data_IF_572282279550
#
_entry.id   IF_572282279550
#
_cell.length_a   1.000
_cell.length_b   1.000
_cell.length_c   1.000
_cell.angle_alpha   90.00
_cell.angle_beta   90.00
_cell.angle_gamma   90.00
#
_symmetry.space_group_name_H-M   'P 1'
#
loop_
_entity.id
_entity.type
_entity.pdbx_description
1 polymer ?
#
# COMPACT_ATOMS: atom_id res chain seq x y z
N UNK A 1 7.30 17.38 39.77
CA UNK A 1 7.20 16.00 39.77
C UNK A 1 6.59 16.40 38.63
N UNK A 2 7.49 15.51 37.50
CA UNK A 2 6.61 15.54 36.28
C UNK A 2 5.62 13.94 35.99
N UNK A 3 4.36 14.12 36.30
CA UNK A 3 3.64 13.00 35.83
C UNK A 3 3.90 12.31 34.64
N UNK A 4 4.83 11.92 34.35
CA UNK A 4 5.09 10.89 33.08
C UNK A 4 4.43 10.03 33.20
N UNK A 5 2.87 10.17 32.25
CA UNK A 5 1.97 8.95 32.22
C UNK A 5 2.41 8.32 31.04
N UNK A 6 2.93 6.89 31.43
CA UNK A 6 3.34 5.94 30.34
C UNK A 6 1.79 5.59 29.41
N UNK A 7 2.58 6.64 28.02
CA UNK A 7 1.63 5.83 27.45
C UNK A 7 2.06 4.29 27.45
N UNK A 8 0.69 3.71 26.61
CA UNK A 8 0.45 2.13 27.30
C UNK A 8 1.20 1.79 25.98
N UNK A 9 2.70 0.88 25.87
CA UNK A 9 3.43 0.24 24.74
C UNK A 9 2.58 -0.58 24.08
N UNK A 10 1.33 -1.03 24.38
CA UNK A 10 0.12 -1.85 23.54
C UNK A 10 0.07 -0.98 22.79
N UNK A 11 -0.39 -0.07 23.10
CA UNK A 11 -1.16 1.29 21.51
C UNK A 11 0.04 1.17 20.45
N UNK A 12 1.18 1.36 21.09
CA UNK A 12 2.07 1.62 19.91
C UNK A 12 2.63 0.34 19.29
N UNK A 13 2.47 -0.74 19.91
CA UNK A 13 2.33 -2.50 18.91
C UNK A 13 1.50 -2.49 18.76
N UNK A 14 0.52 -2.17 18.48
CA UNK A 14 -1.38 -2.39 17.82
C UNK A 14 -1.30 -1.57 16.40
N UNK A 15 -0.49 0.17 16.57
CA UNK A 15 -0.36 0.72 15.88
C UNK A 15 0.16 0.42 14.20
N UNK A 16 1.87 0.05 15.07
CA UNK A 16 2.73 -0.63 14.02
C UNK A 16 2.50 -1.87 13.30
N UNK A 17 2.20 -2.81 14.02
CA UNK A 17 1.29 -4.03 13.47
C UNK A 17 0.44 -3.52 12.28
N UNK A 18 -0.38 -2.63 12.73
CA UNK A 18 -1.61 -1.99 11.67
C UNK A 18 -0.57 -1.56 10.41
N UNK A 19 0.00 -0.75 10.95
CA UNK A 19 0.88 -0.29 9.68
C UNK A 19 1.41 -1.06 8.79
N UNK A 20 2.29 -2.01 9.22
CA UNK A 20 2.86 -3.45 9.12
C UNK A 20 2.14 -3.89 7.96
N UNK A 21 0.59 -4.61 8.50
CA UNK A 21 -0.19 -5.09 7.61
C UNK A 21 -0.37 -4.15 6.34
N UNK A 22 -0.97 -2.81 6.66
CA UNK A 22 -1.33 -1.77 4.81
C UNK A 22 0.34 -1.79 4.60
N UNK A 23 0.90 -1.73 4.78
CA UNK A 23 2.32 -1.66 3.86
C UNK A 23 2.33 -3.25 3.10
N UNK A 24 2.09 -4.26 3.75
CA UNK A 24 2.13 -5.76 3.07
C UNK A 24 1.20 -6.04 2.18
N UNK A 25 -0.34 -5.13 2.18
CA UNK A 25 -1.41 -5.19 1.39
C UNK A 25 -0.86 -4.20 0.08
N UNK A 26 -0.42 -2.92 0.08
CA UNK A 26 0.31 -1.99 -0.86
C UNK A 26 0.77 -2.81 -1.41
N UNK A 27 2.11 -3.33 -1.28
CA UNK A 27 2.41 -4.47 -1.89
C UNK A 27 1.95 -5.44 -2.62
N UNK A 28 0.94 -6.22 -2.16
CA UNK A 28 0.73 -7.28 -2.61
C UNK A 28 -0.41 -6.87 -3.74
N UNK A 29 -0.94 -5.29 -3.54
CA UNK A 29 -1.52 -5.08 -4.60
C UNK A 29 -0.46 -4.30 -5.58
N UNK A 30 0.32 -3.61 -5.54
CA UNK A 30 1.38 -3.21 -6.60
C UNK A 30 2.06 -4.38 -7.18
N UNK A 31 2.38 -5.59 -6.68
CA UNK A 31 2.64 -6.97 -7.53
C UNK A 31 1.78 -7.42 -8.71
N UNK A 32 0.28 -7.42 -7.82
CA UNK A 32 -0.65 -8.12 -8.66
C UNK A 32 -1.13 -7.04 -10.03
N UNK A 33 -0.78 -5.64 -9.77
CA UNK A 33 -0.99 -4.63 -11.08
C UNK A 33 0.03 -5.04 -11.88
N UNK A 34 1.24 -5.26 -11.59
CA UNK A 34 2.55 -5.91 -12.54
C UNK A 34 2.60 -6.72 -13.12
N UNK A 35 1.88 -7.95 -12.52
CA UNK A 35 1.22 -9.07 -12.88
C UNK A 35 0.36 -9.37 -14.29
N UNK A 36 -0.87 -8.23 -13.54
CA UNK A 36 -2.27 -7.65 -14.39
C UNK A 36 -1.18 -6.89 -15.98
N UNK A 37 -0.54 -6.27 -15.73
CA UNK A 37 0.14 -5.62 -17.15
C UNK A 37 0.55 -6.25 -17.80
N UNK A 38 1.84 -7.49 -16.88
CA UNK A 38 2.42 -8.63 -18.16
C UNK A 38 1.30 -9.25 -19.03
N UNK A 39 -0.07 -9.53 -18.01
CA UNK A 39 -0.68 -11.06 -18.90
C UNK A 39 -1.58 -9.87 -19.89
N UNK A 40 -1.58 -8.36 -20.07
CA UNK A 40 -2.05 -8.01 -21.01
C UNK A 40 -1.28 -7.59 -22.01
N UNK A 41 0.12 -7.12 -21.82
CA UNK A 41 1.43 -7.64 -22.70
C UNK A 41 1.28 -8.40 -23.80
N UNK A 42 1.26 -9.72 -22.74
CA UNK A 42 1.57 -11.17 -23.57
C UNK A 42 0.08 -11.72 -24.15
N UNK A 43 -0.62 -10.85 -24.75
CA UNK A 43 -2.23 -11.07 -25.18
C UNK A 43 -2.51 -9.91 -26.39
N UNK A 44 -1.92 -9.88 -27.35
CA UNK A 44 -1.82 -9.06 -28.34
C UNK A 44 -3.22 -9.02 -29.46
N UNK A 45 -3.92 -9.79 -28.86
CA UNK A 45 -5.56 -9.46 -29.98
C UNK A 45 -6.20 -9.83 -28.85
N UNK A 46 -7.02 -8.81 -27.66
CA UNK A 46 -7.96 -8.28 -27.12
C UNK A 46 -8.29 -7.28 -27.41
N UNK A 47 -9.85 -7.42 -28.19
CA UNK A 47 -10.57 -6.34 -28.37
C UNK A 47 -10.94 -5.47 -27.46
N UNK A 48 -10.60 -6.01 -25.76
CA UNK A 48 -10.43 -4.84 -24.59
C UNK A 48 -9.62 -4.69 -24.40
N UNK A 49 -8.38 -4.74 -24.99
CA UNK A 49 -6.64 -4.43 -24.49
C UNK A 49 -7.36 -3.08 -24.04
N UNK A 50 -7.25 -1.95 -24.98
CA UNK A 50 -7.59 -0.72 -24.58
C UNK A 50 -8.42 -0.42 -22.61
N UNK A 51 -9.30 -0.92 -23.02
CA UNK A 51 -9.92 -1.11 -21.68
C UNK A 51 -9.68 -1.62 -20.41
N UNK A 52 -8.67 -2.92 -20.65
CA UNK A 52 -7.97 -2.96 -19.30
C UNK A 52 -6.77 -2.16 -19.02
N UNK A 53 -6.37 -1.66 -19.89
CA UNK A 53 -5.17 -0.89 -20.01
C UNK A 53 -5.72 0.29 -19.25
N UNK A 54 -6.85 0.40 -19.52
CA UNK A 54 -7.23 2.01 -18.87
C UNK A 54 -7.76 1.31 -17.17
N UNK A 55 -8.34 0.63 -17.05
CA UNK A 55 -8.71 0.08 -15.96
C UNK A 55 -7.38 0.32 -14.66
N UNK A 56 -6.09 -0.25 -15.99
CA UNK A 56 -4.88 -1.02 -15.11
C UNK A 56 -4.49 0.40 -14.56
N UNK A 57 -4.28 1.76 -15.23
CA UNK A 57 -4.29 2.89 -15.28
C UNK A 57 -4.75 3.47 -13.76
N UNK A 58 -6.19 3.33 -13.96
CA UNK A 58 -6.85 3.40 -12.99
C UNK A 58 -6.95 3.35 -11.48
N UNK A 59 -6.58 1.80 -11.78
CA UNK A 59 -6.04 1.09 -10.63
C UNK A 59 -4.53 1.95 -9.97
N UNK A 60 -3.95 1.61 -10.88
CA UNK A 60 -2.48 2.58 -10.06
C UNK A 60 -2.80 3.51 -9.53
N UNK A 61 -3.16 4.62 -10.04
CA UNK A 61 -3.82 6.05 -9.56
C UNK A 61 -4.02 5.75 -8.47
N UNK A 62 -5.16 4.59 -8.16
CA UNK A 62 -5.92 4.67 -6.79
C UNK A 62 -4.84 4.13 -5.70
N UNK A 63 -4.09 3.34 -6.37
CA UNK A 63 -2.78 2.57 -5.22
C UNK A 63 -1.74 3.63 -5.08
N UNK A 64 -1.39 4.32 -5.87
CA UNK A 64 -0.44 6.13 -5.20
C UNK A 64 -1.35 6.98 -4.28
N UNK A 65 -2.20 6.92 -4.66
CA UNK A 65 -3.46 7.70 -3.45
C UNK A 65 -3.28 6.83 -2.56
N UNK A 66 -3.44 5.59 -2.49
CA UNK A 66 -3.61 4.79 -0.98
C UNK A 66 -2.08 4.88 -0.47
N UNK A 67 -1.08 4.97 -1.32
CA UNK A 67 -0.02 4.88 -0.08
C UNK A 67 0.02 6.22 -0.15
N UNK A 68 0.55 7.48 -0.87
CA UNK A 68 0.07 8.46 0.11
C UNK A 68 -0.79 8.80 1.46
N UNK A 69 -1.84 8.18 1.19
CA UNK A 69 -3.14 8.37 2.66
C UNK A 69 -2.08 7.48 3.33
N UNK A 70 -1.54 6.30 3.27
CA UNK A 70 -0.82 5.59 4.53
C UNK A 70 0.45 6.24 4.74
N UNK A 71 1.15 7.13 3.94
CA UNK A 71 2.32 8.06 4.80
C UNK A 71 1.64 8.66 5.45
N UNK A 72 0.51 9.57 5.59
CA UNK A 72 0.14 10.49 5.87
C UNK A 72 -0.42 9.58 7.60
N UNK A 73 -1.16 8.98 7.29
CA UNK A 73 -1.48 8.14 8.39
C UNK A 73 -0.72 7.39 9.32
N UNK A 74 0.66 6.78 8.81
CA UNK A 74 1.29 6.28 9.46
C UNK A 74 2.96 6.96 9.18
N UNK A 75 3.01 8.20 9.13
CA UNK A 75 4.66 8.95 9.28
C UNK A 75 5.75 8.08 9.56
N UNK A 76 6.82 7.70 9.31
CA UNK A 76 7.85 7.25 9.92
C UNK A 76 8.26 6.14 10.95
N UNK A 77 7.36 4.99 10.32
CA UNK A 77 7.54 3.51 10.71
C UNK A 77 8.83 3.14 9.73
N UNK A 78 9.49 3.85 9.56
CA UNK A 78 11.10 3.41 8.70
C UNK A 78 12.00 3.00 9.75
N UNK A 79 12.03 3.65 11.32
CA UNK A 79 13.23 4.25 11.94
C UNK A 79 12.98 3.65 13.34
N UNK A 80 11.68 2.24 13.27
CA UNK A 80 11.44 1.59 14.49
C UNK A 80 12.11 -0.09 14.79
N UNK A 81 12.27 -0.35 13.14
CA UNK A 81 12.67 -1.76 13.28
C UNK A 81 13.90 -1.97 12.61
N UNK A 82 15.40 -1.18 12.94
CA UNK A 82 16.95 -1.34 12.94
C UNK A 82 17.33 -2.05 13.89
#
# INVERSE_FOLDING_TARGET
>A
MHNVVPFPKAASRHAGETAHHFRRAILLLDLSLQHTRALIEDCPRSDNRHKLEHQLREARMLLEMLRASAETMFPNIERHYD
#
